data_IF_298734403780
#
_entry.id   IF_298734403780
#
_cell.length_a   1.000
_cell.length_b   1.000
_cell.length_c   1.000
_cell.angle_alpha   90.00
_cell.angle_beta   90.00
_cell.angle_gamma   90.00
#
_symmetry.space_group_name_H-M   'P 1'
#
loop_
_entity.id
_entity.type
_entity.pdbx_description
1 polymer ?
#
# COMPACT_ATOMS: atom_id res chain seq x y z
N UNK A 1 48.80 -69.20 47.13
CA UNK A 1 47.42 -68.82 46.68
C UNK A 1 47.34 -67.60 46.86
N UNK A 2 46.77 -66.79 46.44
CA UNK A 2 46.72 -65.49 46.69
C UNK A 2 45.48 -64.94 44.98
N UNK A 3 44.23 -64.73 45.53
CA UNK A 3 43.47 -64.08 44.84
C UNK A 3 43.37 -62.80 44.56
N UNK A 4 44.46 -62.06 43.52
CA UNK A 4 43.89 -60.85 42.80
C UNK A 4 42.07 -60.49 42.67
N UNK A 5 41.65 -60.27 42.92
CA UNK A 5 40.73 -59.31 42.49
C UNK A 5 41.06 -57.83 41.70
N UNK A 6 40.86 -57.85 40.54
CA UNK A 6 41.21 -56.78 39.20
C UNK A 6 39.78 -55.97 39.70
N UNK A 7 39.62 -54.66 40.14
CA UNK A 7 38.67 -53.52 40.33
C UNK A 7 38.39 -52.72 38.98
N UNK A 8 37.29 -53.30 37.97
CA UNK A 8 37.48 -52.60 36.67
C UNK A 8 36.56 -51.26 37.43
N UNK A 9 37.35 -49.59 37.17
CA UNK A 9 36.38 -48.96 37.32
C UNK A 9 36.10 -48.35 36.02
N UNK A 10 34.78 -49.04 35.86
CA UNK A 10 34.07 -48.10 34.50
C UNK A 10 33.81 -46.45 34.25
N UNK A 11 34.68 -46.03 33.81
CA UNK A 11 34.62 -44.61 33.46
C UNK A 11 33.34 -44.30 32.47
N UNK A 12 32.73 -43.44 33.29
CA UNK A 12 31.29 -43.41 32.03
C UNK A 12 31.82 -42.07 31.92
N UNK A 13 32.27 -41.48 30.43
CA UNK A 13 32.33 -40.62 29.54
C UNK A 13 31.00 -40.25 29.30
N UNK A 14 30.81 -38.90 29.94
CA UNK A 14 29.48 -38.17 29.48
C UNK A 14 29.71 -37.72 28.55
N UNK A 15 29.56 -37.65 26.82
CA UNK A 15 30.02 -36.57 25.82
C UNK A 15 28.65 -35.72 25.82
N UNK A 16 29.00 -34.62 26.60
CA UNK A 16 27.84 -33.89 26.04
C UNK A 16 27.75 -33.31 25.20
N UNK A 17 26.79 -34.04 24.36
CA UNK A 17 26.67 -33.06 22.84
C UNK A 17 26.19 -31.29 22.68
N UNK A 18 26.97 -30.99 23.09
CA UNK A 18 26.48 -29.32 23.18
C UNK A 18 25.72 -29.03 21.29
N UNK A 19 24.35 -29.21 21.27
CA UNK A 19 24.05 -29.07 20.60
C UNK A 19 23.33 -27.39 20.69
N UNK A 20 24.71 -26.83 19.60
CA UNK A 20 24.55 -25.37 19.47
C UNK A 20 23.27 -25.00 18.69
N UNK A 21 22.20 -24.60 18.94
CA UNK A 21 20.84 -24.23 18.33
C UNK A 21 21.98 -22.76 18.01
N UNK A 22 21.85 -22.49 17.21
CA UNK A 22 21.82 -21.27 15.88
C UNK A 22 20.40 -21.23 15.91
N UNK A 23 19.53 -21.00 16.19
CA UNK A 23 18.53 -19.93 16.83
C UNK A 23 19.08 -18.48 16.07
N UNK A 24 19.62 -18.73 14.88
CA UNK A 24 19.20 -17.48 13.91
C UNK A 24 17.77 -17.08 14.20
N UNK A 25 17.47 -16.30 14.85
CA UNK A 25 15.85 -16.15 15.42
C UNK A 25 16.47 -14.53 14.24
N UNK A 26 15.77 -15.06 13.17
CA UNK A 26 15.25 -13.57 12.15
C UNK A 26 14.50 -12.57 12.89
N UNK A 27 15.18 -11.92 13.43
CA UNK A 27 14.82 -10.45 14.46
C UNK A 27 14.08 -9.84 13.27
N UNK A 28 12.98 -10.08 12.87
CA UNK A 28 11.87 -9.29 12.11
C UNK A 28 11.90 -8.19 12.36
N UNK A 29 12.92 -6.99 11.72
CA UNK A 29 12.89 -5.94 11.84
C UNK A 29 11.98 -5.31 12.41
N UNK A 30 11.28 -4.78 13.95
CA UNK A 30 10.38 -4.13 14.16
C UNK A 30 10.39 -3.08 13.33
N UNK A 31 9.49 -2.38 12.63
CA UNK A 31 9.15 -1.08 12.17
C UNK A 31 9.97 -0.05 12.83
N UNK A 32 10.48 0.95 12.75
CA UNK A 32 10.68 2.43 13.41
C UNK A 32 10.00 2.55 13.58
N UNK A 33 8.88 2.87 15.04
CA UNK A 33 7.92 3.10 15.57
C UNK A 33 7.87 5.14 15.36
N UNK A 34 8.88 4.99 15.64
CA UNK A 34 9.03 6.68 16.07
C UNK A 34 8.93 7.51 14.48
N UNK A 35 9.46 6.80 13.49
CA UNK A 35 9.31 7.66 12.12
C UNK A 35 8.36 8.15 11.54
N UNK A 36 8.16 9.10 11.44
CA UNK A 36 7.25 10.03 10.80
C UNK A 36 7.21 10.30 9.18
N UNK A 37 6.07 9.90 8.42
CA UNK A 37 6.05 10.00 7.06
C UNK A 37 5.13 11.67 7.20
N UNK A 38 5.66 12.45 5.94
CA UNK A 38 4.91 13.53 5.38
C UNK A 38 4.19 13.53 4.03
N UNK A 39 3.47 13.07 3.54
CA UNK A 39 2.93 12.95 2.14
C UNK A 39 1.83 14.26 1.42
N UNK A 40 1.90 14.69 0.28
CA UNK A 40 0.93 15.53 -0.39
C UNK A 40 0.22 14.93 -1.19
N UNK A 41 -1.18 15.42 -0.93
CA UNK A 41 -1.80 15.07 -1.89
C UNK A 41 -2.59 15.97 -2.77
N UNK A 42 -2.49 16.02 -4.15
CA UNK A 42 -3.19 16.73 -5.19
C UNK A 42 -4.86 16.19 -5.44
N UNK A 43 -5.81 17.36 -5.35
CA UNK A 43 -7.23 16.43 -6.18
C UNK A 43 -7.76 17.32 -7.22
N UNK A 44 -8.42 16.71 -8.11
CA UNK A 44 -9.10 17.43 -9.49
C UNK A 44 -10.50 17.82 -8.75
N UNK A 45 -10.89 17.77 -7.75
CA UNK A 45 -12.10 18.47 -6.69
C UNK A 45 -11.59 19.42 -5.80
N UNK A 46 -12.43 20.38 -5.97
CA UNK A 46 -12.39 21.48 -4.78
C UNK A 46 -12.33 20.36 -3.49
N UNK A 47 -11.84 21.21 -2.37
CA UNK A 47 -11.75 20.51 -1.01
C UNK A 47 -13.38 20.77 -0.50
N UNK A 48 -13.63 20.32 0.55
CA UNK A 48 -15.33 20.12 1.22
C UNK A 48 -15.87 20.04 -0.27
N UNK A 49 -16.12 19.14 -1.30
CA UNK A 49 -16.96 18.87 -2.15
C UNK A 49 -17.48 17.76 -2.02
N UNK A 50 -19.01 17.29 -1.82
CA UNK A 50 -19.40 16.66 -1.08
C UNK A 50 -18.94 15.26 -2.04
N UNK A 51 -19.03 13.79 -1.51
CA UNK A 51 -18.56 12.62 -1.84
C UNK A 51 -16.90 12.68 -2.31
N UNK A 52 -16.42 13.70 -3.04
CA UNK A 52 -15.26 13.35 -3.80
C UNK A 52 -14.13 14.29 -3.33
N UNK A 53 -14.23 15.37 -2.85
CA UNK A 53 -13.25 16.30 -2.05
C UNK A 53 -13.39 16.11 -0.57
N UNK A 54 -14.45 15.56 -0.15
CA UNK A 54 -14.70 15.09 0.81
C UNK A 54 -13.72 13.59 1.37
N UNK A 55 -13.86 12.62 -0.14
CA UNK A 55 -13.21 11.57 0.14
C UNK A 55 -12.04 11.52 0.75
N UNK A 56 -11.06 12.65 -0.05
CA UNK A 56 -9.41 13.08 -0.01
C UNK A 56 -9.15 13.12 0.99
N UNK A 57 -10.08 13.91 2.06
CA UNK A 57 -10.00 14.74 3.74
C UNK A 57 -10.50 13.49 4.58
N UNK A 58 -11.34 12.62 4.30
CA UNK A 58 -11.42 11.81 4.76
C UNK A 58 -10.14 10.74 5.39
N UNK A 59 -9.77 10.09 4.06
CA UNK A 59 -8.66 9.52 3.80
C UNK A 59 -7.40 10.01 4.56
N UNK A 60 -7.22 11.18 4.36
CA UNK A 60 -5.85 11.57 5.09
C UNK A 60 -6.24 11.71 6.62
N UNK A 61 -7.59 12.00 7.16
CA UNK A 61 -7.97 12.24 8.52
C UNK A 61 -7.92 10.15 8.97
N UNK A 62 -8.15 9.61 8.01
CA UNK A 62 -8.33 7.91 8.66
C UNK A 62 -6.68 7.30 8.68
N UNK A 63 -5.82 7.43 7.98
CA UNK A 63 -4.21 6.92 7.72
C UNK A 63 -3.98 7.68 9.17
N UNK A 64 -4.02 9.40 9.34
CA UNK A 64 -3.10 10.03 10.36
C UNK A 64 -3.42 9.46 11.85
N UNK A 65 -5.00 8.83 12.01
CA UNK A 65 -5.68 7.95 13.23
C UNK A 65 -5.38 6.69 13.25
N UNK A 66 -4.89 5.93 12.01
CA UNK A 66 -5.00 4.71 12.03
C UNK A 66 -3.22 4.01 12.14
N UNK A 67 -2.27 4.99 11.76
CA UNK A 67 -1.26 5.24 12.04
C UNK A 67 -0.36 5.64 13.06
N UNK A 68 -1.71 6.23 13.91
CA UNK A 68 -1.25 7.21 15.10
C UNK A 68 -0.11 8.33 14.93
N UNK A 69 -0.67 9.01 13.61
CA UNK A 69 0.33 9.78 13.42
C UNK A 69 1.31 9.87 12.92
N UNK A 70 2.25 8.42 12.42
CA UNK A 70 3.06 8.10 11.73
C UNK A 70 2.92 8.48 10.34
N UNK A 71 1.51 8.31 9.13
CA UNK A 71 1.74 9.06 8.33
C UNK A 71 0.79 10.08 8.11
N UNK A 72 1.18 11.60 8.11
CA UNK A 72 0.70 12.62 7.32
C UNK A 72 0.08 12.65 6.02
N UNK A 73 -0.91 13.04 5.86
CA UNK A 73 -1.19 13.47 4.46
C UNK A 73 -1.92 14.74 4.53
N UNK A 74 -1.17 15.95 3.62
CA UNK A 74 -1.65 17.36 3.36
C UNK A 74 -2.57 17.23 1.82
N UNK A 75 -3.72 17.39 2.19
CA UNK A 75 -4.36 17.35 0.89
C UNK A 75 -4.48 18.77 0.43
N UNK A 76 -4.36 19.30 -1.38
CA UNK A 76 -4.44 20.04 -1.88
C UNK A 76 -5.45 19.87 -2.66
N UNK A 77 -6.64 20.87 -2.56
CA UNK A 77 -7.67 21.04 -3.36
C UNK A 77 -7.76 21.54 -5.27
N UNK A 78 -8.57 21.17 -6.07
CA UNK A 78 -8.59 21.76 -6.92
C UNK A 78 -7.78 22.86 -7.33
N UNK A 79 -6.77 23.01 -8.16
CA UNK A 79 -6.08 24.28 -8.36
C UNK A 79 -4.86 25.22 -6.86
N UNK A 80 -5.02 24.14 -5.97
CA UNK A 80 -4.36 24.93 -4.89
C UNK A 80 -2.70 25.09 -5.15
N UNK A 81 -2.29 23.72 -5.72
CA UNK A 81 -0.88 23.51 -5.90
C UNK A 81 -0.47 22.98 -7.43
N UNK A 82 -1.59 21.93 -8.22
CA UNK A 82 -1.46 22.06 -9.68
C UNK A 82 -2.94 21.96 -10.12
N UNK A 83 -3.01 22.67 -11.51
CA UNK A 83 -3.79 22.44 -12.31
C UNK A 83 -5.06 20.58 -12.38
N UNK A 84 -5.82 20.87 -12.32
CA UNK A 84 -6.74 19.64 -11.94
C UNK A 84 -6.23 18.87 -12.86
N UNK A 85 -6.09 18.56 -14.49
CA UNK A 85 -5.35 18.28 -15.41
C UNK A 85 -4.08 17.51 -15.24
N UNK A 86 -3.38 18.72 -14.30
CA UNK A 86 -1.77 18.10 -14.18
C UNK A 86 -1.37 17.07 -12.64
N UNK A 87 -2.75 16.66 -12.01
CA UNK A 87 -2.74 15.59 -11.19
C UNK A 87 -1.59 14.53 -11.37
N UNK A 88 -2.42 14.22 -12.50
CA UNK A 88 -1.68 12.97 -13.17
C UNK A 88 -0.01 12.76 -13.33
N UNK A 89 0.37 14.09 -14.09
CA UNK A 89 1.89 14.34 -14.19
C UNK A 89 2.73 14.31 -12.78
N UNK A 90 1.62 15.25 -11.82
CA UNK A 90 2.45 15.58 -10.71
C UNK A 90 2.96 13.95 -10.32
N UNK A 91 2.06 13.92 -9.91
CA UNK A 91 2.03 12.43 -9.22
C UNK A 91 3.14 11.03 -10.33
N UNK A 92 3.17 11.27 -11.36
CA UNK A 92 4.26 10.21 -12.24
C UNK A 92 5.35 10.63 -12.23
N UNK A 93 5.72 12.26 -11.93
CA UNK A 93 6.65 13.01 -11.81
C UNK A 93 7.20 12.92 -10.37
N UNK A 94 6.79 12.47 -9.60
CA UNK A 94 7.01 12.09 -7.97
C UNK A 94 7.24 13.58 -7.50
N UNK A 95 6.40 14.59 -7.82
CA UNK A 95 6.45 15.75 -7.49
C UNK A 95 5.28 15.80 -5.97
N UNK A 96 4.53 14.86 -5.96
CA UNK A 96 3.55 14.67 -5.19
C UNK A 96 3.62 12.89 -4.74
N UNK A 97 3.39 12.65 -3.58
CA UNK A 97 3.09 11.11 -3.11
C UNK A 97 1.62 10.52 -4.00
N UNK A 98 0.51 11.59 -3.94
CA UNK A 98 -0.99 11.29 -4.39
C UNK A 98 -1.24 11.93 -5.01
N UNK A 99 -2.12 11.38 -6.05
CA UNK A 99 -2.91 12.39 -6.44
C UNK A 99 -4.24 11.34 -6.70
N UNK A 100 -5.60 12.23 -6.74
CA UNK A 100 -6.80 12.19 -6.35
C UNK A 100 -7.76 12.47 -7.97
N UNK A 101 -8.22 11.70 -8.55
CA UNK A 101 -8.84 11.52 -9.54
C UNK A 101 -9.54 11.05 -10.65
N UNK A 102 -10.64 11.31 -11.62
CA UNK A 102 -11.09 9.73 -11.95
C UNK A 102 -9.99 9.62 -13.13
N UNK A 103 -9.90 7.77 -13.54
CA UNK A 103 -9.08 7.89 -14.22
C UNK A 103 -9.35 8.09 -15.72
N UNK A 104 -10.71 8.37 -16.50
CA UNK A 104 -11.27 8.66 -17.86
C UNK A 104 -10.05 10.20 -17.96
N UNK A 105 -9.73 10.93 -16.77
CA UNK A 105 -9.41 12.33 -17.43
C UNK A 105 -8.37 12.23 -17.93
N UNK A 106 -7.75 10.90 -17.97
CA UNK A 106 -6.53 10.44 -18.30
C UNK A 106 -6.49 10.03 -19.39
N UNK A 107 -7.43 9.53 -20.12
CA UNK A 107 -8.05 8.89 -21.44
C UNK A 107 -6.74 9.56 -22.68
N UNK A 108 -6.16 10.61 -22.88
CA UNK A 108 -5.29 11.16 -23.73
C UNK A 108 -3.65 10.66 -23.38
N UNK A 109 -3.37 10.27 -22.36
CA UNK A 109 -2.14 9.20 -21.77
C UNK A 109 -2.21 7.75 -22.17
N UNK A 110 -3.44 7.61 -21.54
CA UNK A 110 -3.72 5.90 -21.24
C UNK A 110 -4.80 5.74 -21.89
N UNK A 111 -5.00 5.01 -22.95
CA UNK A 111 -6.71 5.31 -23.35
C UNK A 111 -7.50 4.49 -22.97
N UNK A 112 -6.89 3.13 -21.94
CA UNK A 112 -7.68 2.23 -21.26
C UNK A 112 -8.35 2.78 -19.95
N UNK A 113 -7.79 3.89 -19.55
CA UNK A 113 -7.96 4.22 -18.43
C UNK A 113 -9.25 4.72 -18.43
N UNK A 114 -10.10 5.22 -19.15
CA UNK A 114 -11.56 5.27 -19.15
C UNK A 114 -12.17 4.06 -18.52
N UNK A 115 -12.13 2.50 -18.49
CA UNK A 115 -12.52 1.40 -18.06
C UNK A 115 -12.51 1.43 -17.00
N UNK A 116 -11.89 2.22 -16.20
CA UNK A 116 -11.84 1.69 -14.48
C UNK A 116 -12.28 2.54 -13.85
N UNK A 117 -13.36 3.29 -14.58
CA UNK A 117 -14.44 4.65 -14.05
C UNK A 117 -16.11 4.30 -14.59
N UNK A 118 -15.97 5.49 -14.91
CA UNK A 118 -18.01 5.50 -15.30
C UNK A 118 -17.77 5.12 -16.76
N UNK A 119 -18.07 3.98 -17.20
CA UNK A 119 -18.57 3.73 -18.84
C UNK A 119 -20.32 4.55 -19.10
N UNK A 120 -20.59 4.76 -20.07
CA UNK A 120 -21.96 5.46 -20.29
C UNK A 120 -22.55 3.34 -20.24
N UNK A 121 -23.77 3.27 -19.78
CA UNK A 121 -24.03 1.81 -20.25
C UNK A 121 -22.89 0.72 -19.51
N UNK A 122 -22.36 1.05 -18.82
CA UNK A 122 -21.03 -0.24 -18.27
C UNK A 122 -21.78 -0.51 -17.22
N UNK A 123 -20.71 -0.83 -16.03
CA UNK A 123 -21.36 -1.26 -15.28
C UNK A 123 -21.87 -0.63 -13.73
N UNK A 124 -22.14 -1.10 -12.94
CA UNK A 124 -23.14 0.33 -11.75
C UNK A 124 -22.03 0.49 -11.15
N UNK A 125 -21.98 0.73 -9.80
CA UNK A 125 -21.54 1.09 -9.07
C UNK A 125 -20.37 -0.15 -8.30
N UNK A 126 -21.25 -1.19 -7.76
CA UNK A 126 -21.22 -2.43 -7.09
C UNK A 126 -20.92 -3.72 -7.94
N UNK A 127 -21.19 -3.55 -9.01
CA UNK A 127 -20.40 -4.61 -9.89
C UNK A 127 -19.07 -3.80 -10.39
N UNK A 128 -19.45 -2.66 -10.40
CA UNK A 128 -17.27 -2.13 -10.67
C UNK A 128 -16.74 -2.40 -9.94
N UNK A 129 -16.78 -1.97 -9.08
CA UNK A 129 -16.40 -2.87 -7.22
C UNK A 129 -16.09 -4.03 -7.19
N UNK A 130 -16.95 -5.39 -7.51
CA UNK A 130 -16.73 -6.92 -8.27
C UNK A 130 -15.71 -6.72 -9.27
N UNK A 131 -16.27 -5.96 -10.40
CA UNK A 131 -15.28 -6.07 -11.44
C UNK A 131 -13.56 -5.98 -10.91
N UNK A 132 -13.20 -4.81 -9.86
CA UNK A 132 -12.67 -4.09 -9.54
C UNK A 132 -11.10 -5.36 -9.09
N UNK A 133 -12.08 -5.53 -7.33
CA UNK A 133 -11.66 -6.55 -6.46
C UNK A 133 -11.59 -8.18 -7.00
N UNK A 134 -12.71 -8.53 -7.53
CA UNK A 134 -12.60 -9.88 -8.30
C UNK A 134 -12.48 -10.89 -9.77
N UNK A 135 -12.70 -9.53 -10.27
CA UNK A 135 -12.55 -9.57 -11.64
C UNK A 135 -11.51 -9.86 -12.49
N UNK A 136 -10.73 -9.16 -11.92
CA UNK A 136 -9.73 -9.06 -12.54
C UNK A 136 -8.98 -7.46 -13.04
N UNK A 137 -9.97 -6.64 -12.91
CA UNK A 137 -9.91 -5.18 -13.31
C UNK A 137 -8.57 -4.42 -12.71
N UNK A 138 -8.49 -4.88 -11.15
CA UNK A 138 -7.37 -4.05 -10.60
C UNK A 138 -6.07 -4.44 -11.03
N UNK A 139 -5.45 -5.35 -11.36
CA UNK A 139 -4.25 -6.20 -11.94
C UNK A 139 -4.22 -5.14 -13.58
N UNK A 140 -5.61 -5.26 -14.56
CA UNK A 140 -5.58 -4.64 -15.64
C UNK A 140 -5.14 -2.97 -15.51
N UNK A 141 -6.00 -2.44 -14.37
CA UNK A 141 -5.46 -1.21 -14.06
C UNK A 141 -3.74 -0.70 -13.85
N UNK A 142 -3.10 -1.71 -13.01
CA UNK A 142 -1.88 -1.67 -12.52
C UNK A 142 -1.29 -1.76 -13.83
N UNK A 143 -1.28 -3.05 -14.47
CA UNK A 143 -0.70 -3.08 -15.80
C UNK A 143 -0.65 -1.55 -16.37
N UNK A 144 -2.21 -1.26 -16.56
CA UNK A 144 -2.09 0.11 -17.25
C UNK A 144 -1.17 1.32 -17.04
N UNK A 145 -0.92 1.61 -15.55
CA UNK A 145 -0.58 2.88 -15.09
C UNK A 145 1.05 2.39 -14.53
N UNK A 146 1.53 1.22 -14.63
CA UNK A 146 2.84 0.75 -14.90
C UNK A 146 3.90 1.53 -15.27
N UNK A 147 3.57 1.82 -16.89
CA UNK A 147 4.59 2.83 -17.26
C UNK A 147 4.78 3.91 -17.02
N UNK A 148 3.85 4.47 -15.96
CA UNK A 148 4.24 6.11 -15.43
C UNK A 148 4.57 6.07 -13.96
N UNK A 149 5.46 4.56 -13.75
CA UNK A 149 5.50 4.84 -11.96
C UNK A 149 4.49 4.67 -11.03
N UNK A 150 3.21 4.62 -11.62
CA UNK A 150 1.63 4.84 -10.88
C UNK A 150 1.36 3.40 -10.20
N UNK A 151 0.62 3.41 -9.35
CA UNK A 151 0.00 2.41 -8.40
C UNK A 151 -1.85 3.35 -8.31
N UNK A 152 -2.24 2.30 -9.25
CA UNK A 152 -3.93 2.61 -8.71
C UNK A 152 -4.64 2.20 -7.82
N UNK A 153 -5.06 3.24 -6.57
CA UNK A 153 -5.94 2.31 -5.67
C UNK A 153 -7.49 2.94 -5.79
N UNK A 154 -8.88 2.22 -5.69
CA UNK A 154 -10.28 2.35 -5.86
C UNK A 154 -10.57 3.22 -4.54
N UNK A 155 -10.51 4.69 -4.68
CA UNK A 155 -10.77 6.05 -4.07
C UNK A 155 -12.33 5.84 -3.15
N UNK A 156 -13.36 5.19 -4.44
CA UNK A 156 -14.49 5.32 -4.10
C UNK A 156 -15.38 5.54 -5.10
N UNK A 157 -16.50 5.59 -5.47
CA UNK A 157 -17.31 5.82 -6.73
C UNK A 157 -18.26 7.03 -6.12
N UNK A 158 -19.06 7.73 -7.48
CA UNK A 158 -19.76 8.80 -7.33
C UNK A 158 -21.86 8.25 -7.17
N UNK A 159 -21.77 7.36 -7.33
CA UNK A 159 -22.90 6.29 -7.51
C UNK A 159 -23.45 6.07 -9.06
N UNK A 160 -24.49 5.98 -9.08
CA UNK A 160 -25.08 6.27 -10.51
C UNK A 160 -25.88 7.09 -10.73
#
# INVERSE_FOLDING_TARGET
MKKYILLITLSLVITSCSQSNDDQSVAKEIPDLEKTFKWTMVTTWPKNYPGLGMAAENLSQYVDEMSNGRLKIKVYGQGELVPPMGVFDAVSQGVVELGHGASYYWTGKIKSSQFFTAVPFGLTAQEMNGWLHYGGGLELWEEAYAPFDLVPLAGGNTGV
#
